data_IF_697325362821
#
_entry.id   IF_697325362821
#
_cell.length_a   1.000
_cell.length_b   1.000
_cell.length_c   1.000
_cell.angle_alpha   90.00
_cell.angle_beta   90.00
_cell.angle_gamma   90.00
#
_symmetry.space_group_name_H-M   'P 1'
#
loop_
_entity.id
_entity.type
_entity.pdbx_description
1 polymer ?
#
# COMPACT_ATOMS: atom_id res chain seq x y z
N UNK A 1 -12.15 17.24 2.90
CA UNK A 1 -10.94 17.91 2.36
C UNK A 1 -10.31 16.85 1.60
N UNK A 2 -10.63 16.38 0.38
CA UNK A 2 -9.70 15.26 0.20
C UNK A 2 -7.88 15.78 -1.01
N UNK A 3 -7.12 15.12 0.11
CA UNK A 3 -6.03 15.91 0.07
C UNK A 3 -5.17 14.75 -1.21
N UNK A 4 -5.33 15.14 -2.36
CA UNK A 4 -5.35 14.93 -4.14
C UNK A 4 -5.57 15.56 -5.25
N UNK A 5 -5.79 16.70 -5.72
CA UNK A 5 -6.18 16.90 -6.71
C UNK A 5 -5.03 17.52 -7.71
N UNK A 6 -3.85 17.54 -7.73
CA UNK A 6 -2.86 17.25 -8.38
C UNK A 6 -3.01 16.13 -9.58
N UNK A 7 -3.69 15.95 -10.35
CA UNK A 7 -3.09 15.42 -10.98
C UNK A 7 -3.36 13.69 -11.36
N UNK A 8 -4.61 13.05 -11.65
CA UNK A 8 -4.53 11.37 -10.90
C UNK A 8 -3.90 10.78 -12.16
N UNK A 9 -2.97 11.08 -13.06
CA UNK A 9 -2.39 10.06 -14.13
C UNK A 9 -0.91 10.02 -13.62
N UNK A 10 -0.31 10.84 -12.60
CA UNK A 10 1.12 10.58 -12.76
C UNK A 10 1.64 10.63 -11.01
N UNK A 11 0.74 10.28 -10.28
CA UNK A 11 1.14 9.95 -8.51
C UNK A 11 2.08 8.79 -8.36
N UNK A 12 3.11 8.88 -8.36
CA UNK A 12 4.58 7.77 -7.77
C UNK A 12 4.02 7.07 -6.44
N UNK A 13 3.22 7.99 -6.07
CA UNK A 13 3.00 7.70 -4.35
C UNK A 13 1.51 7.53 -4.01
N UNK A 14 0.88 7.04 -2.66
CA UNK A 14 -0.28 6.70 -1.79
C UNK A 14 -0.13 7.23 -0.57
N UNK A 15 -1.51 7.24 -0.20
CA UNK A 15 -1.67 7.28 1.04
C UNK A 15 -1.36 5.84 1.97
N UNK A 16 -1.42 5.82 3.35
CA UNK A 16 -1.29 4.08 3.80
C UNK A 16 -2.86 3.65 3.66
N UNK A 17 -3.79 4.66 4.15
CA UNK A 17 -5.01 4.60 3.93
C UNK A 17 -5.58 3.72 2.16
N UNK A 18 -5.04 4.53 1.35
CA UNK A 18 -5.46 4.31 0.00
C UNK A 18 -5.21 2.78 -0.22
N UNK A 19 -3.21 2.81 0.26
CA UNK A 19 -3.35 0.75 0.20
C UNK A 19 -3.73 0.08 1.08
N UNK A 20 -3.93 0.39 2.30
CA UNK A 20 -5.12 -0.26 3.05
C UNK A 20 -6.51 -1.08 2.19
N UNK A 21 -6.94 0.31 1.49
CA UNK A 21 -8.02 -0.01 0.85
C UNK A 21 -7.87 -0.45 -0.29
N UNK A 22 -6.84 -1.02 -0.73
CA UNK A 22 -6.37 -1.71 -2.48
C UNK A 22 -6.09 -2.83 -1.73
N UNK A 23 -5.78 -3.35 -0.20
CA UNK A 23 -5.69 -4.43 0.13
C UNK A 23 -6.81 -5.16 1.10
N UNK A 24 -8.31 -4.48 0.86
CA UNK A 24 -9.20 -4.68 1.52
C UNK A 24 -8.71 -5.31 3.13
N UNK A 25 -7.79 -4.56 3.58
CA UNK A 25 -7.94 -4.11 5.26
C UNK A 25 -8.34 -2.77 5.67
N UNK A 26 -8.54 -2.59 7.13
CA UNK A 26 -8.82 -1.47 7.88
C UNK A 26 -7.57 -0.50 7.85
N UNK A 27 -8.17 0.47 8.28
CA UNK A 27 -7.29 1.48 7.96
C UNK A 27 -6.27 1.68 9.44
N UNK A 28 -6.11 1.17 10.17
CA UNK A 28 -5.76 0.70 11.19
C UNK A 28 -4.90 -0.78 10.97
N UNK A 29 -5.35 -1.47 10.28
CA UNK A 29 -4.18 -2.76 10.09
C UNK A 29 -3.17 -2.07 9.03
N UNK A 30 -3.58 -1.45 8.14
CA UNK A 30 -2.65 -0.55 7.35
C UNK A 30 -1.97 -0.16 8.17
N UNK A 31 -2.06 1.13 9.06
CA UNK A 31 -1.29 1.69 9.18
C UNK A 31 -0.41 0.85 10.21
N UNK A 32 -0.50 -0.10 11.08
CA UNK A 32 0.10 -1.52 11.34
C UNK A 32 1.19 -2.23 10.29
N UNK A 33 0.36 -2.52 8.91
CA UNK A 33 0.85 -3.19 8.41
C UNK A 33 2.41 -2.38 7.56
N UNK A 34 2.21 -1.02 7.44
CA UNK A 34 3.03 0.36 7.35
C UNK A 34 3.94 -0.25 8.80
N UNK A 35 3.99 -0.05 9.78
CA UNK A 35 4.84 -0.15 10.68
C UNK A 35 6.14 -1.52 10.81
N UNK A 36 5.20 -2.29 10.59
CA UNK A 36 5.68 -3.96 10.54
C UNK A 36 6.73 -3.61 9.18
N UNK A 37 6.77 -2.90 8.51
CA UNK A 37 6.92 -2.73 6.51
C UNK A 37 6.52 -3.84 6.12
N UNK A 38 5.39 -4.53 6.45
CA UNK A 38 4.62 -5.24 5.19
C UNK A 38 4.13 -4.70 3.66
N UNK A 39 3.57 -3.11 4.31
CA UNK A 39 3.47 -1.93 3.39
C UNK A 39 4.56 -0.96 3.14
N UNK A 40 5.34 -1.17 1.91
CA UNK A 40 6.39 -0.33 1.23
C UNK A 40 5.93 1.09 1.56
N UNK A 41 6.28 1.48 3.12
CA UNK A 41 6.29 3.12 2.76
C UNK A 41 7.58 4.20 3.03
N UNK A 42 7.49 5.40 2.53
CA UNK A 42 8.68 6.13 2.94
C UNK A 42 8.06 7.27 3.49
N UNK A 43 8.89 7.75 4.44
CA UNK A 43 8.79 8.62 5.42
C UNK A 43 9.37 10.01 4.87
N UNK A 44 8.65 10.99 4.69
CA UNK A 44 9.28 12.63 4.57
C UNK A 44 8.57 13.36 5.62
N UNK A 45 9.39 13.35 6.86
CA UNK A 45 9.17 14.07 7.89
C UNK A 45 8.30 13.15 8.85
N UNK A 46 6.70 14.07 8.59
CA UNK A 46 5.59 14.07 9.37
C UNK A 46 4.85 13.28 8.83
N UNK A 47 5.43 13.01 7.33
CA UNK A 47 4.12 12.50 6.11
C UNK A 47 4.30 10.81 5.89
N UNK A 48 3.87 9.94 6.04
CA UNK A 48 4.12 8.48 5.66
C UNK A 48 3.43 8.58 4.08
N UNK A 49 3.90 7.97 3.30
CA UNK A 49 3.05 7.64 1.55
C UNK A 49 4.28 6.54 1.02
N UNK A 50 2.45 5.67 0.47
CA UNK A 50 3.25 4.08 -0.09
C UNK A 50 3.85 4.55 -1.73
N UNK A 51 4.86 4.50 -2.43
CA UNK A 51 5.25 4.05 -3.41
C UNK A 51 4.23 3.25 -3.97
N UNK A 52 3.95 3.68 -5.25
CA UNK A 52 2.86 2.56 -5.96
C UNK A 52 3.37 1.68 -6.79
N UNK A 53 4.69 2.05 -7.36
CA UNK A 53 5.44 0.67 -7.99
C UNK A 53 6.07 -0.69 -7.15
N UNK A 54 6.68 -0.32 -5.96
CA UNK A 54 6.49 -1.54 -5.08
C UNK A 54 5.77 -1.78 -4.77
N UNK A 55 4.56 -0.87 -4.30
CA UNK A 55 3.54 -1.79 -3.59
C UNK A 55 2.49 -3.07 -4.77
N UNK A 56 2.34 -2.23 -6.31
CA UNK A 56 2.19 -2.70 -7.08
C UNK A 56 2.76 -4.36 -7.47
N UNK A 57 4.53 -4.34 -7.23
CA UNK A 57 4.81 -5.34 -7.42
C UNK A 57 4.74 -6.07 -6.40
N UNK A 58 4.56 -5.85 -5.08
CA UNK A 58 3.82 -6.91 -3.78
C UNK A 58 2.79 -7.51 -4.36
N UNK A 59 1.66 -6.86 -5.35
CA UNK A 59 0.20 -7.75 -5.26
C UNK A 59 0.68 -8.45 -6.34
N UNK A 60 1.56 -8.41 -7.42
CA UNK A 60 1.78 -8.77 -8.67
C UNK A 60 2.41 -10.35 -8.46
N UNK A 61 3.15 -10.12 -6.79
CA UNK A 61 3.74 -11.68 -6.26
C UNK A 61 2.45 -12.89 -6.40
N UNK A 62 2.71 -13.75 -7.43
CA UNK A 62 1.33 -15.08 -7.15
C UNK A 62 1.48 -15.19 -5.88
N UNK A 63 0.54 -15.01 -5.10
CA UNK A 63 0.21 -15.69 -3.38
C UNK A 63 0.32 -16.94 -3.78
N UNK A 64 1.11 -17.58 -2.75
CA UNK A 64 1.91 -19.00 -2.35
C UNK A 64 0.29 -19.87 -2.89
N UNK A 65 0.40 -20.30 -3.98
CA UNK A 65 -1.31 -21.54 -4.45
C UNK A 65 -0.52 -22.35 -3.00
N UNK A 66 -1.52 -22.99 -2.13
CA UNK A 66 -1.32 -23.73 -1.29
C UNK A 66 -1.02 -24.66 -2.24
N UNK A 67 0.26 -26.08 -2.69
CA UNK A 67 -0.20 -27.14 -3.20
C UNK A 67 -1.51 -27.91 -2.87
N UNK A 68 -2.55 -27.99 -3.71
CA UNK A 68 -3.30 -29.03 -3.65
C UNK A 68 -2.81 -30.28 -2.96
N UNK A 69 -3.26 -30.89 -2.08
CA UNK A 69 -2.62 -31.66 -1.53
C UNK A 69 -2.97 -33.05 -2.00
N UNK A 70 -2.46 -33.76 -2.95
CA UNK A 70 -2.41 -35.17 -3.55
C UNK A 70 -3.05 -36.33 -2.80
#
# INVERSE_FOLDING_TARGET
MKPNELGQSDRKTISVEEAGRQLGISRNTAYEAAKRGEIPTIKIGRLLRVPVAPFERLLDQPAITRPEVA
#
